data_IF_954488768608
#
_entry.id   IF_954488768608
#
_cell.length_a   1.000
_cell.length_b   1.000
_cell.length_c   1.000
_cell.angle_alpha   90.00
_cell.angle_beta   90.00
_cell.angle_gamma   90.00
#
_symmetry.space_group_name_H-M   'P 1'
#
loop_
_entity.id
_entity.type
_entity.pdbx_description
1 polymer ?
#
# COMPACT_ATOMS: atom_id res chain seq x y z
N UNK A 1 9.79 -21.99 4.64
CA UNK A 1 8.77 -21.72 4.36
C UNK A 1 8.73 -21.47 3.04
N UNK A 2 8.35 -22.56 2.32
CA UNK A 2 8.58 -23.23 0.64
C UNK A 2 8.01 -21.52 0.18
N UNK A 3 8.54 -21.26 -1.24
CA UNK A 3 8.84 -20.07 -2.18
C UNK A 3 7.25 -20.43 -2.67
N UNK A 4 6.67 -21.58 -2.63
CA UNK A 4 5.12 -21.56 -3.31
C UNK A 4 4.51 -21.33 -2.31
N UNK A 5 4.46 -21.62 -0.95
CA UNK A 5 4.12 -21.04 0.45
C UNK A 5 3.74 -19.66 0.16
N UNK A 6 4.55 -18.85 -0.05
CA UNK A 6 4.82 -17.59 0.06
C UNK A 6 3.90 -16.50 -1.19
N UNK A 7 4.07 -17.49 -2.28
CA UNK A 7 3.34 -16.59 -3.68
C UNK A 7 1.38 -17.58 -3.28
N UNK A 8 1.67 -18.55 -2.48
CA UNK A 8 -0.09 -19.15 -2.44
C UNK A 8 -0.52 -18.92 -1.45
N UNK A 9 -0.66 -18.01 -1.00
CA UNK A 9 -1.24 -17.57 0.19
C UNK A 9 -2.93 -17.56 0.09
N UNK A 10 -3.86 -18.94 0.73
CA UNK A 10 -5.28 -19.27 0.07
C UNK A 10 -6.43 -17.87 0.92
N UNK A 11 -5.66 -17.09 1.92
CA UNK A 11 -6.56 -15.94 2.65
C UNK A 11 -6.09 -15.18 1.67
N UNK A 12 -5.22 -14.86 1.46
CA UNK A 12 -4.72 -13.42 0.10
C UNK A 12 -5.52 -13.61 -0.83
N UNK A 13 -5.65 -14.97 -1.64
CA UNK A 13 -6.40 -14.94 -2.85
C UNK A 13 -8.03 -15.26 -2.92
N UNK A 14 -8.52 -15.21 -1.60
CA UNK A 14 -9.91 -14.89 -0.96
C UNK A 14 -10.14 -13.65 -0.81
N UNK A 15 -9.02 -12.65 -0.28
CA UNK A 15 -9.30 -11.18 0.22
C UNK A 15 -9.45 -10.81 -1.56
N UNK A 16 -8.44 -10.86 -2.00
CA UNK A 16 -8.18 -10.68 -3.97
C UNK A 16 -10.02 -10.61 -4.14
N UNK A 17 -10.35 -11.74 -4.44
CA UNK A 17 -11.29 -12.19 -4.84
C UNK A 17 -12.66 -11.64 -4.59
N UNK A 18 -12.69 -11.07 -3.33
CA UNK A 18 -13.95 -10.55 -2.73
C UNK A 18 -13.27 -9.18 -3.26
N UNK A 19 -12.84 -8.35 -2.99
CA UNK A 19 -11.83 -7.31 -3.82
C UNK A 19 -12.86 -6.67 -5.00
N UNK A 20 -12.82 -8.00 -5.76
CA UNK A 20 -13.19 -7.65 -7.25
C UNK A 20 -14.81 -8.19 -7.84
N UNK A 21 -15.22 -8.98 -6.56
CA UNK A 21 -16.66 -8.74 -6.13
C UNK A 21 -17.48 -7.65 -6.28
N UNK A 22 -16.31 -6.17 -5.51
CA UNK A 22 -17.09 -4.99 -4.30
C UNK A 22 -17.29 -4.36 -5.95
N UNK A 23 -17.88 -3.31 -5.98
CA UNK A 23 -18.42 -1.89 -6.67
C UNK A 23 -17.26 -0.78 -6.11
N UNK A 24 -16.75 -0.89 -5.15
CA UNK A 24 -15.77 -0.29 -4.84
C UNK A 24 -13.97 -0.69 -5.69
N UNK A 25 -13.53 0.57 -6.41
CA UNK A 25 -12.47 0.63 -6.63
C UNK A 25 -10.98 1.28 -6.15
N UNK A 26 -9.83 1.14 -6.10
CA UNK A 26 -8.84 1.73 -6.06
C UNK A 26 -8.06 2.41 -6.92
N UNK A 27 -7.36 3.70 -6.42
CA UNK A 27 -6.02 4.63 -7.04
C UNK A 27 -5.24 4.41 -6.38
N UNK A 28 -3.44 4.01 -6.71
CA UNK A 28 -2.38 4.00 -5.39
C UNK A 28 -1.09 4.31 -6.46
N UNK A 29 -0.72 4.92 -5.32
CA UNK A 29 0.68 5.54 -5.38
C UNK A 29 1.71 4.92 -4.35
N UNK A 30 2.55 3.81 -4.89
CA UNK A 30 3.63 3.12 -4.00
C UNK A 30 4.74 3.48 -4.33
N UNK A 31 5.65 4.09 -3.41
CA UNK A 31 6.72 3.92 -3.20
C UNK A 31 8.11 3.01 -2.46
N UNK A 32 9.06 2.94 -2.42
CA UNK A 32 9.63 2.05 -1.52
C UNK A 32 9.50 0.86 -1.05
N UNK A 33 8.17 -0.12 -1.25
CA UNK A 33 7.80 -1.29 -0.47
C UNK A 33 6.08 -1.15 -1.56
N UNK A 34 5.67 -2.42 -1.09
CA UNK A 34 4.43 -2.61 -1.42
C UNK A 34 4.13 -2.65 -2.87
N UNK A 35 4.68 -3.28 -3.77
CA UNK A 35 4.37 -3.18 -5.03
C UNK A 35 3.86 -4.97 -5.55
N UNK A 36 4.28 -5.07 -4.65
CA UNK A 36 3.77 -7.09 -4.78
C UNK A 36 2.27 -7.04 -4.80
N UNK A 37 1.64 -6.46 -3.61
CA UNK A 37 0.01 -6.21 -3.21
C UNK A 37 -0.77 -5.93 -4.97
N UNK A 38 -0.19 -5.21 -5.63
CA UNK A 38 -0.45 -4.67 -7.04
C UNK A 38 -0.32 -5.52 -8.00
N UNK A 39 0.47 -6.30 -7.74
CA UNK A 39 0.96 -8.08 -8.98
C UNK A 39 0.05 -8.66 -8.44
N UNK A 40 -0.25 -9.24 -6.68
CA UNK A 40 -1.05 -10.36 -6.56
C UNK A 40 -2.49 -9.91 -6.84
N UNK A 41 -2.91 -8.31 -6.83
CA UNK A 41 -4.37 -8.23 -7.19
C UNK A 41 -4.23 -8.38 -8.64
N UNK A 42 -3.33 -8.09 -9.54
CA UNK A 42 -3.77 -7.74 -11.00
C UNK A 42 -3.47 -9.24 -11.82
N UNK A 43 -2.63 -10.13 -10.65
CA UNK A 43 -2.60 -11.84 -11.27
C UNK A 43 -4.09 -12.17 -11.52
N UNK A 44 -5.29 -12.15 -10.73
CA UNK A 44 -6.58 -12.75 -10.52
C UNK A 44 -7.22 -12.18 -11.36
N UNK A 45 -8.09 -12.77 -12.08
CA UNK A 45 -9.52 -12.51 -12.91
C UNK A 45 -10.33 -11.33 -12.32
N UNK A 46 -10.59 -10.19 -12.78
CA UNK A 46 -11.40 -9.46 -12.29
C UNK A 46 -10.88 -8.02 -12.26
N UNK A 47 -9.23 -7.69 -12.00
CA UNK A 47 -8.64 -6.88 -11.74
C UNK A 47 -9.23 -4.93 -12.30
N UNK A 48 -9.45 -5.01 -13.93
CA UNK A 48 -10.22 -4.11 -14.95
C UNK A 48 -11.71 -3.62 -13.41
N UNK A 49 -12.06 -4.27 -12.76
CA UNK A 49 -13.10 -3.83 -12.15
C UNK A 49 -12.47 -3.07 -10.49
N UNK A 50 -11.60 -2.71 -10.19
CA UNK A 50 -11.39 -3.23 -9.11
C UNK A 50 -10.32 -1.67 -8.95
N UNK A 51 -8.94 -2.52 -10.70
CA UNK A 51 -7.85 -1.56 -10.18
C UNK A 51 -8.08 -0.30 -11.08
N UNK A 52 -7.89 1.19 -10.72
CA UNK A 52 -7.81 2.41 -11.45
C UNK A 52 -6.88 2.53 -12.76
N UNK A 53 -6.12 2.64 -11.42
CA UNK A 53 -4.32 3.38 -11.56
C UNK A 53 -3.31 2.62 -10.74
N UNK A 54 -2.12 2.90 -11.41
CA UNK A 54 -1.18 2.62 -10.48
C UNK A 54 -0.02 3.25 -10.67
N UNK A 55 0.83 3.79 -9.92
CA UNK A 55 1.81 4.93 -10.11
C UNK A 55 2.60 4.37 -8.72
N UNK A 56 4.14 4.24 -9.71
CA UNK A 56 5.63 4.29 -9.25
C UNK A 56 6.77 4.88 -9.01
N UNK A 57 6.39 5.98 -9.09
CA UNK A 57 7.26 7.43 -8.62
C UNK A 57 8.93 7.26 -7.37
N UNK A 58 9.33 6.04 -8.08
CA UNK A 58 10.56 5.68 -7.22
C UNK A 58 11.46 6.86 -7.19
N UNK A 59 11.68 7.70 -7.99
CA UNK A 59 13.27 8.50 -7.59
C UNK A 59 12.58 9.95 -7.23
N UNK A 60 13.25 9.95 -6.65
CA UNK A 60 13.17 11.85 -5.41
C UNK A 60 12.29 12.67 -6.23
N UNK A 61 12.82 13.15 -7.80
CA UNK A 61 12.33 13.90 -8.98
C UNK A 61 10.98 13.47 -9.34
N UNK A 62 10.72 11.76 -9.43
CA UNK A 62 9.49 11.41 -9.90
C UNK A 62 8.36 11.73 -9.06
N UNK A 63 8.73 11.40 -7.73
CA UNK A 63 7.60 11.65 -6.56
C UNK A 63 7.55 13.34 -6.33
N UNK A 64 8.76 14.09 -6.53
CA UNK A 64 8.29 15.45 -6.36
C UNK A 64 7.28 16.18 -7.21
N UNK A 65 7.97 15.56 -8.70
CA UNK A 65 6.38 15.47 -9.90
C UNK A 65 5.41 15.46 -9.88
N UNK A 66 5.05 14.18 -9.28
CA UNK A 66 3.76 13.79 -8.63
C UNK A 66 3.30 14.61 -7.55
N UNK A 67 3.70 14.82 -6.67
CA UNK A 67 3.36 15.57 -5.74
C UNK A 67 3.42 17.53 -5.53
N UNK A 68 3.78 17.99 -6.93
CA UNK A 68 3.81 19.25 -7.50
C UNK A 68 4.58 19.65 -6.36
N UNK A 69 5.35 19.53 -5.40
CA UNK A 69 6.02 20.52 -4.63
C UNK A 69 7.24 19.31 -3.74
N UNK A 70 8.64 19.89 -3.45
CA UNK A 70 9.45 19.54 -2.82
C UNK A 70 9.22 19.24 -1.83
N UNK A 71 10.05 17.85 -1.62
CA UNK A 71 9.39 16.60 0.13
C UNK A 71 10.62 17.12 0.84
N UNK A 72 9.87 17.26 2.01
CA UNK A 72 10.59 17.71 3.19
C UNK A 72 11.05 16.44 4.14
N UNK A 73 10.88 15.13 3.54
CA UNK A 73 10.62 13.81 4.09
C UNK A 73 10.21 12.83 3.40
N UNK A 74 10.82 12.07 2.48
CA UNK A 74 10.55 11.12 1.44
C UNK A 74 9.46 9.61 2.32
N UNK A 75 9.85 9.38 3.91
CA UNK A 75 9.39 8.35 3.72
C UNK A 75 8.71 8.80 5.27
N UNK A 76 7.54 8.95 5.14
CA UNK A 76 6.71 9.58 6.57
C UNK A 76 4.87 9.81 6.40
N UNK A 77 4.42 9.66 7.50
CA UNK A 77 3.27 9.81 7.27
C UNK A 77 2.21 10.85 6.92
N UNK A 78 3.16 12.40 6.92
CA UNK A 78 2.60 13.38 6.34
C UNK A 78 2.66 12.87 4.63
N UNK A 79 3.55 12.49 3.76
CA UNK A 79 4.26 11.96 2.80
C UNK A 79 3.08 10.80 2.24
N UNK A 80 2.93 9.89 2.54
CA UNK A 80 1.76 8.82 2.35
C UNK A 80 0.56 9.74 2.36
N UNK A 81 0.15 10.18 3.45
CA UNK A 81 -1.29 11.10 3.11
C UNK A 81 -1.17 12.01 2.38
N UNK A 82 -0.15 12.62 1.65
CA UNK A 82 -0.13 13.76 0.44
C UNK A 82 -0.61 12.81 -0.65
N UNK A 83 0.29 11.95 -1.35
CA UNK A 83 0.37 11.07 -1.98
C UNK A 83 -1.30 10.21 -2.10
N UNK A 84 -2.14 9.70 -0.94
CA UNK A 84 -2.97 9.27 -1.05
C UNK A 84 -3.99 10.31 -1.48
N UNK A 85 -4.30 11.51 -1.10
CA UNK A 85 -4.74 12.90 -1.39
C UNK A 85 -4.73 13.19 -2.73
N UNK A 86 -3.44 13.09 -3.03
CA UNK A 86 -2.97 13.66 -4.08
C UNK A 86 -3.96 12.85 -5.54
N UNK A 87 -3.39 11.10 -5.63
CA UNK A 87 -4.05 10.82 -6.31
C UNK A 87 -5.67 9.89 -6.83
N UNK A 88 -6.09 10.26 -4.91
CA UNK A 88 -7.45 10.56 -5.25
C UNK A 88 -8.05 11.86 -5.97
N UNK A 89 -7.50 12.89 -5.80
CA UNK A 89 -7.87 14.04 -6.89
C UNK A 89 -8.08 14.22 -8.10
N UNK A 90 -6.90 13.38 -8.51
CA UNK A 90 -6.51 13.18 -9.75
C UNK A 90 -7.70 11.98 -10.13
N UNK A 91 -7.85 10.75 -9.69
CA UNK A 91 -8.82 9.99 -10.05
C UNK A 91 -10.06 10.77 -10.22
N UNK A 92 -10.65 12.15 -9.62
CA UNK A 92 -11.47 12.19 -9.38
C UNK A 92 -11.68 13.53 -10.75
N UNK A 93 -10.82 13.69 -11.12
CA UNK A 93 -11.01 14.62 -12.45
C UNK A 93 -10.94 13.54 -13.99
N UNK A 94 -10.78 12.28 -13.99
CA UNK A 94 -11.11 11.95 -15.00
C UNK A 94 -12.31 10.53 -14.78
N UNK A 95 -12.70 10.34 -13.57
CA UNK A 95 -13.31 9.23 -13.50
C UNK A 95 -14.92 10.10 -13.68
N UNK A 96 -16.04 9.27 -13.41
CA UNK A 96 -17.87 9.71 -13.41
C UNK A 96 -17.79 10.06 -12.12
N UNK A 97 -18.64 10.80 -11.55
CA UNK A 97 -19.19 11.33 -10.37
C UNK A 97 -19.79 10.05 -9.79
N UNK A 98 -20.06 9.40 -10.13
CA UNK A 98 -21.01 8.32 -9.20
C UNK A 98 -19.74 7.35 -9.04
N UNK A 99 -18.62 7.11 -9.38
CA UNK A 99 -17.63 6.27 -9.42
C UNK A 99 -16.93 6.26 -7.45
N UNK A 100 -17.49 5.00 -7.08
CA UNK A 100 -16.66 4.74 -5.68
C UNK A 100 -15.14 4.36 -5.77
N UNK A 101 -14.78 4.98 -5.45
CA UNK A 101 -13.36 4.61 -4.95
C UNK A 101 -12.63 5.36 -4.04
N UNK A 102 -11.27 4.46 -3.71
CA UNK A 102 -10.28 5.67 -2.71
C UNK A 102 -8.47 5.78 -3.02
N UNK A 103 -8.06 6.44 -2.89
CA UNK A 103 -6.57 6.98 -2.79
C UNK A 103 -5.63 5.86 -2.29
N UNK A 104 -4.89 5.34 -2.55
CA UNK A 104 -3.92 4.71 -1.47
C UNK A 104 -2.68 5.94 -2.10
N UNK A 105 -2.03 5.64 -0.92
CA UNK A 105 -0.42 6.35 -0.76
C UNK A 105 0.50 5.49 0.26
N UNK A 106 1.35 4.84 -0.25
CA UNK A 106 2.53 4.18 0.05
C UNK A 106 4.00 4.51 0.25
N UNK A 107 4.45 4.77 0.95
CA UNK A 107 5.85 5.39 0.85
C UNK A 107 6.93 4.60 1.98
N UNK A 108 7.96 3.63 1.74
CA UNK A 108 8.64 2.69 2.37
C UNK A 108 9.86 3.16 2.60
N UNK A 109 10.77 2.75 3.60
CA UNK A 109 12.00 2.51 3.43
C UNK A 109 12.70 1.02 4.49
N UNK A 110 12.47 0.41 3.26
CA UNK A 110 13.06 -0.85 3.57
C UNK A 110 14.72 -1.21 3.45
N UNK A 111 14.99 -2.64 3.89
CA UNK A 111 16.55 -2.94 3.29
C UNK A 111 17.39 -2.94 2.40
N UNK A 112 18.13 -2.01 2.45
CA UNK A 112 19.12 -1.69 1.55
C UNK A 112 20.98 -2.30 1.58
N UNK A 113 21.44 -1.94 0.38
CA UNK A 113 22.84 -2.57 0.57
C UNK A 113 23.37 -1.12 -0.27
N UNK A 114 24.07 -0.26 0.26
CA UNK A 114 24.86 -0.37 1.52
C UNK A 114 23.71 -0.12 3.18
N UNK A 115 23.61 -0.49 3.97
CA UNK A 115 22.54 -0.45 4.85
C UNK A 115 22.06 0.85 5.31
N UNK A 116 21.10 1.17 5.32
CA UNK A 116 20.89 2.71 5.62
C UNK A 116 20.70 2.91 7.40
N UNK A 117 20.74 4.17 7.84
CA UNK A 117 21.15 4.42 8.83
C UNK A 117 20.20 4.58 9.65
N UNK A 118 18.97 5.31 9.07
CA UNK A 118 17.84 4.71 9.54
C UNK A 118 16.48 3.74 9.82
N UNK A 119 16.09 3.57 10.43
CA UNK A 119 14.77 2.19 11.00
C UNK A 119 13.95 2.18 9.60
N UNK A 120 13.85 0.64 9.55
CA UNK A 120 13.10 0.32 8.43
C UNK A 120 11.20 0.41 8.81
N UNK A 121 10.83 0.83 7.76
CA UNK A 121 9.51 1.34 8.18
C UNK A 121 8.94 1.38 7.08
N UNK A 122 7.24 1.45 6.92
CA UNK A 122 6.25 1.95 5.63
C UNK A 122 5.11 2.56 6.15
N UNK A 123 4.28 4.08 5.79
CA UNK A 123 3.56 4.70 5.97
C UNK A 123 2.53 3.80 5.18
N UNK A 124 1.19 4.05 5.24
CA UNK A 124 0.39 3.61 4.17
C UNK A 124 -1.01 4.80 4.65
N UNK A 125 -1.32 5.44 3.59
CA UNK A 125 -2.55 6.03 3.79
C UNK A 125 -3.39 5.85 2.94
N UNK A 126 -4.92 6.09 3.13
CA UNK A 126 -6.28 5.72 2.19
C UNK A 126 -7.14 7.22 2.69
N UNK A 127 -7.24 7.62 1.35
CA UNK A 127 -8.48 8.51 1.51
C UNK A 127 -9.42 8.07 0.90
N UNK A 128 -10.43 8.60 1.01
CA UNK A 128 -11.87 8.53 0.65
C UNK A 128 -12.92 9.39 0.40
N UNK A 129 -11.74 10.87 0.04
CA UNK A 129 -11.99 12.27 0.05
C UNK A 129 -12.91 13.13 1.00
N UNK A 130 -12.90 12.59 2.23
CA UNK A 130 -13.78 13.14 3.49
C UNK A 130 -12.80 12.78 4.62
N UNK A 131 -12.16 11.33 4.61
CA UNK A 131 -11.64 10.80 5.61
C UNK A 131 -10.23 10.59 4.98
N UNK A 132 -9.07 10.88 5.60
CA UNK A 132 -7.75 9.92 5.81
C UNK A 132 -7.50 9.54 6.90
N UNK A 133 -7.10 8.12 7.06
CA UNK A 133 -6.54 7.27 7.50
C UNK A 133 -4.96 6.43 6.97
N UNK A 134 -4.38 6.44 8.11
CA UNK A 134 -2.74 6.47 7.84
C UNK A 134 -2.24 5.21 9.02
N UNK A 135 -1.32 4.47 8.57
CA UNK A 135 -1.11 3.03 9.25
C UNK A 135 0.30 3.39 9.01
N UNK A 136 1.26 3.19 10.12
CA UNK A 136 2.76 3.08 10.18
C UNK A 136 2.98 1.42 10.28
N UNK A 137 3.75 0.92 9.74
CA UNK A 137 4.38 -0.67 10.40
C UNK A 137 5.72 -0.18 10.12
N UNK A 138 6.38 -0.45 11.40
CA UNK A 138 8.46 -0.85 11.74
C UNK A 138 8.51 -1.81 11.49
N UNK A 139 9.73 -2.61 10.75
CA UNK A 139 10.16 -3.36 10.27
C UNK A 139 11.21 -3.86 10.76
N UNK A 140 11.48 -5.04 11.11
CA UNK A 140 12.75 -5.73 11.96
C UNK A 140 13.62 -5.78 10.50
N UNK A 141 14.57 -5.08 10.99
CA UNK A 141 16.11 -5.35 10.30
C UNK A 141 17.08 -6.75 10.23
N UNK A 142 16.55 -6.60 11.86
CA UNK A 142 17.37 -7.90 11.82
C UNK A 142 16.47 -9.46 11.49
N UNK A 143 15.51 -9.63 11.54
CA UNK A 143 14.89 -10.75 11.48
C UNK A 143 14.14 -11.17 10.07
N UNK A 144 13.84 -9.53 9.37
CA UNK A 144 13.51 -10.01 7.81
C UNK A 144 14.40 -9.57 7.06
N UNK A 145 14.67 -10.06 5.68
CA UNK A 145 15.02 -10.00 4.59
C UNK A 145 14.69 -9.01 3.91
N UNK A 146 14.83 -8.28 3.10
CA UNK A 146 14.48 -6.63 1.97
C UNK A 146 13.22 -7.73 1.41
N UNK A 147 12.99 -9.25 0.67
CA UNK A 147 12.14 -9.33 0.20
C UNK A 147 10.56 -9.96 1.18
N UNK A 148 11.26 -10.18 2.34
CA UNK A 148 9.84 -10.55 4.06
C UNK A 148 9.17 -9.01 4.41
N UNK A 149 10.09 -7.72 4.15
CA UNK A 149 9.56 -6.73 4.30
C UNK A 149 8.13 -5.96 3.10
N UNK A 150 8.66 -6.02 1.96
CA UNK A 150 8.04 -5.87 0.85
C UNK A 150 6.44 -6.75 1.15
N UNK A 151 6.87 -7.95 1.61
CA UNK A 151 5.68 -9.05 1.67
C UNK A 151 4.60 -8.53 2.71
N UNK A 152 5.16 -8.39 3.94
CA UNK A 152 4.55 -7.54 4.83
C UNK A 152 3.66 -6.18 4.64
N UNK A 153 4.79 -5.49 4.15
CA UNK A 153 4.06 -4.02 3.24
C UNK A 153 3.04 -3.94 2.84
N UNK A 154 2.86 -5.30 1.44
CA UNK A 154 1.60 -5.69 0.58
C UNK A 154 1.09 -6.61 1.29
N UNK A 155 0.77 -7.11 2.01
CA UNK A 155 -0.39 -7.81 3.03
C UNK A 155 -0.53 -6.83 3.75
N UNK A 156 -0.53 -5.86 4.17
CA UNK A 156 -0.83 -5.06 5.15
C UNK A 156 -1.38 -3.92 4.14
N UNK A 157 -1.39 -3.36 2.93
CA UNK A 157 -2.10 -2.90 1.70
C UNK A 157 -3.51 -3.58 1.64
N UNK A 158 -2.92 -4.65 1.34
CA UNK A 158 -4.60 -5.47 0.58
C UNK A 158 -5.28 -5.84 1.69
N UNK A 159 -4.91 -6.13 3.68
CA UNK A 159 -5.47 -6.23 4.67
C UNK A 159 -6.72 -4.34 4.87
N UNK A 160 -5.69 -3.13 4.37
CA UNK A 160 -5.96 -2.20 4.37
C UNK A 160 -7.30 -1.67 2.95
N UNK A 161 -7.12 -2.52 2.40
CA UNK A 161 -7.99 -2.42 1.08
C UNK A 161 -9.11 -3.55 1.67
N UNK A 162 -9.41 -4.50 2.29
CA UNK A 162 -10.10 -5.34 2.39
C UNK A 162 -11.09 -4.23 3.25
N UNK A 163 -10.56 -3.73 4.53
CA UNK A 163 -11.56 -3.16 5.39
C UNK A 163 -11.68 -1.81 4.82
N UNK A 164 -11.19 -1.11 3.71
CA UNK A 164 -11.74 0.07 3.01
C UNK A 164 -13.01 -0.63 2.33
N UNK A 165 -13.13 -1.73 1.77
CA UNK A 165 -13.92 -2.61 0.95
C UNK A 165 -15.57 -3.46 1.53
N UNK A 166 -15.73 -2.91 3.25
CA UNK A 166 -16.07 -3.75 4.19
C UNK A 166 -16.23 -5.24 4.08
N UNK A 167 -15.05 -5.58 3.68
CA UNK A 167 -14.81 -6.84 3.58
C UNK A 167 -14.21 -7.45 4.70
N UNK A 168 -14.84 -8.36 5.45
CA UNK A 168 -14.33 -8.96 6.89
C UNK A 168 -13.10 -9.53 7.22
N UNK A 169 -12.90 -10.49 6.02
CA UNK A 169 -11.22 -11.13 5.87
C UNK A 169 -9.82 -10.31 5.90
N UNK A 170 -9.25 -11.04 7.25
CA UNK A 170 -7.87 -10.09 7.16
C UNK A 170 -6.69 -11.55 6.72
N UNK A 171 -5.59 -11.35 6.28
CA UNK A 171 -4.42 -12.03 6.82
C UNK A 171 -3.55 -11.73 7.94
N UNK A 172 -3.77 -12.62 8.75
CA UNK A 172 -2.39 -12.64 9.83
C UNK A 172 -1.22 -11.96 9.26
N UNK A 173 -0.71 -11.21 10.01
CA UNK A 173 0.64 -10.34 9.38
C UNK A 173 1.44 -11.03 10.41
N UNK A 174 2.32 -11.79 10.58
CA UNK A 174 3.34 -12.42 11.05
C UNK A 174 4.58 -11.83 11.77
N UNK A 175 3.72 -10.61 13.17
CA UNK A 175 4.68 -9.58 13.14
C UNK A 175 5.81 -10.37 14.34
N UNK A 176 7.17 -9.66 14.41
CA UNK A 176 8.13 -10.22 15.55
C UNK A 176 8.28 -8.89 16.35
N UNK A 177 8.19 -9.23 17.92
CA UNK A 177 8.54 -8.80 18.74
C UNK A 177 8.70 -7.28 18.38
N UNK A 178 10.09 -7.17 17.91
CA UNK A 178 10.31 -6.00 17.76
C UNK A 178 9.41 -4.96 16.70
N UNK A 179 8.48 -5.53 15.83
CA UNK A 179 7.98 -4.78 14.85
C UNK A 179 6.53 -4.17 15.63
N UNK A 180 5.90 -3.98 14.75
CA UNK A 180 4.93 -2.69 15.72
C UNK A 180 3.28 -2.37 14.40
N UNK A 181 2.33 -1.96 14.42
CA UNK A 181 1.99 -1.25 13.35
C UNK A 181 1.08 -0.28 14.75
N UNK A 182 1.13 0.74 14.50
CA UNK A 182 0.76 2.09 14.77
C UNK A 182 -0.40 3.10 13.85
N UNK A 183 -1.68 3.54 13.86
CA UNK A 183 -2.52 3.61 13.41
C UNK A 183 -2.60 5.58 14.01
N UNK A 184 -2.62 5.98 12.83
CA UNK A 184 -2.79 7.68 13.04
C UNK A 184 -4.39 8.35 12.65
N UNK A 185 -4.36 8.65 13.58
CA UNK A 185 -5.88 9.20 13.99
C UNK A 185 -5.87 10.93 13.02
#
# INVERSE_FOLDING_TARGET
MNLKDQIENPTRNKIIKELHKSPMKFIAVITGAGTTAISDIMSLPGSSKTVIEVLIPYSKESLEFFNSSPLNKHVSVIESKNMASSIYIKGKSYLDKNEKFIGIGCTAAISTIPQRKGEDRAHISICNGDIIKSVTINLSRKNRSRLEQERIVSDLIINLLAESFDIDLRMNLDLYDDEKIIIHN
#
